data_IF_002993387370
#
_entry.id   IF_002993387370
#
_cell.length_a   1.000
_cell.length_b   1.000
_cell.length_c   1.000
_cell.angle_alpha   90.00
_cell.angle_beta   90.00
_cell.angle_gamma   90.00
#
_symmetry.space_group_name_H-M   'P 1'
#
loop_
_entity.id
_entity.type
_entity.pdbx_description
1 polymer ?
#
# COMPACT_ATOMS: atom_id res chain seq x y z
N UNK A 1 -13.71 34.23 -49.56
CA UNK A 1 -14.70 34.10 -48.59
C UNK A 1 -15.08 32.54 -47.82
N UNK A 2 -15.70 32.31 -48.51
CA UNK A 2 -16.52 30.72 -48.44
C UNK A 2 -15.55 29.71 -47.90
N UNK A 3 -14.44 29.73 -48.80
CA UNK A 3 -13.36 28.65 -48.41
C UNK A 3 -12.46 28.85 -46.59
N UNK A 4 -12.32 30.08 -46.33
CA UNK A 4 -11.90 30.32 -45.20
C UNK A 4 -12.79 29.95 -44.05
N UNK A 5 -13.70 30.34 -44.42
CA UNK A 5 -14.77 30.09 -43.62
C UNK A 5 -14.90 28.08 -43.20
N UNK A 6 -14.96 27.52 -44.92
CA UNK A 6 -14.53 25.87 -44.27
C UNK A 6 -13.89 25.72 -43.51
N UNK A 7 -12.49 26.10 -43.91
CA UNK A 7 -10.81 25.96 -42.85
C UNK A 7 -10.99 26.47 -41.36
N UNK A 8 -11.62 27.14 -41.34
CA UNK A 8 -12.17 27.38 -39.72
C UNK A 8 -13.11 26.76 -39.40
N UNK A 9 -14.06 26.03 -39.54
CA UNK A 9 -14.84 24.95 -39.69
C UNK A 9 -14.56 23.74 -39.20
N UNK A 10 -13.14 23.38 -40.06
CA UNK A 10 -12.59 21.99 -40.10
C UNK A 10 -11.58 22.43 -38.47
N UNK A 11 -10.87 23.61 -38.53
CA UNK A 11 -9.90 23.16 -37.37
C UNK A 11 -10.74 23.80 -36.41
N UNK A 12 -11.75 24.11 -36.01
CA UNK A 12 -12.83 24.13 -35.00
C UNK A 12 -13.50 22.62 -34.70
N UNK A 13 -13.83 21.92 -35.31
CA UNK A 13 -14.18 20.61 -35.32
C UNK A 13 -13.06 18.99 -34.68
N UNK A 14 -11.65 19.85 -35.61
CA UNK A 14 -10.38 18.96 -34.96
C UNK A 14 -10.23 19.30 -33.71
N UNK A 15 -10.19 20.41 -33.31
CA UNK A 15 -9.92 21.08 -31.69
C UNK A 15 -10.74 20.52 -30.91
N UNK A 16 -12.30 20.70 -31.03
CA UNK A 16 -13.14 19.93 -30.54
C UNK A 16 -12.90 18.33 -29.84
N UNK A 17 -12.91 17.66 -31.33
CA UNK A 17 -12.31 16.63 -31.23
C UNK A 17 -11.25 15.82 -30.20
N UNK A 18 -10.06 16.55 -30.02
CA UNK A 18 -9.24 16.58 -29.38
C UNK A 18 -8.88 16.92 -28.05
N UNK A 19 -10.11 17.93 -28.18
CA UNK A 19 -10.25 17.90 -26.09
C UNK A 19 -11.08 17.23 -25.79
N UNK A 20 -12.52 16.65 -26.36
CA UNK A 20 -13.14 15.42 -25.74
C UNK A 20 -12.07 14.20 -25.31
N UNK A 21 -11.30 13.96 -26.60
CA UNK A 21 -10.63 12.40 -26.40
C UNK A 21 -9.27 12.87 -25.45
N UNK A 22 -8.82 13.85 -25.32
CA UNK A 22 -7.96 13.96 -24.50
C UNK A 22 -8.48 14.32 -22.88
N UNK A 23 -9.44 15.15 -22.55
CA UNK A 23 -10.37 15.53 -21.55
C UNK A 23 -10.81 14.26 -20.86
N UNK A 24 -11.47 13.29 -21.46
CA UNK A 24 -12.30 11.92 -21.14
C UNK A 24 -11.10 11.45 -20.91
N UNK A 25 -9.32 11.20 -20.85
CA UNK A 25 -8.26 10.54 -20.86
C UNK A 25 -7.65 11.25 -19.17
N UNK A 26 -8.10 12.09 -19.23
CA UNK A 26 -7.59 13.05 -17.96
C UNK A 26 -8.24 12.97 -16.66
N UNK A 27 -10.04 12.59 -16.84
CA UNK A 27 -10.85 12.30 -15.96
C UNK A 27 -11.00 10.55 -15.63
N UNK A 28 -10.19 9.55 -16.26
CA UNK A 28 -9.55 8.34 -15.89
C UNK A 28 -8.63 8.65 -15.37
N UNK A 29 -8.10 9.61 -15.03
CA UNK A 29 -6.52 8.95 -13.98
C UNK A 29 -6.94 9.17 -12.41
N UNK A 30 -8.33 9.30 -12.54
CA UNK A 30 -8.65 8.96 -10.92
C UNK A 30 -8.08 7.80 -10.38
N UNK A 31 -7.03 8.01 -10.07
CA UNK A 31 -5.97 6.90 -8.96
C UNK A 31 -7.12 6.17 -8.24
N UNK A 32 -8.09 4.97 -8.61
CA UNK A 32 -8.91 4.65 -7.40
C UNK A 32 -8.01 3.97 -6.27
N UNK A 33 -8.08 5.07 -5.54
CA UNK A 33 -7.37 4.74 -4.20
C UNK A 33 -8.98 4.05 -3.34
N UNK A 34 -8.43 2.53 -2.87
CA UNK A 34 -9.68 1.51 -2.42
C UNK A 34 -10.01 2.54 -0.82
N UNK A 35 -11.37 2.86 -0.41
CA UNK A 35 -12.06 3.21 0.65
C UNK A 35 -10.93 2.93 2.11
N UNK A 36 -10.53 1.25 2.60
CA UNK A 36 -10.01 1.25 3.38
C UNK A 36 -8.96 -0.03 2.54
N UNK A 37 -8.11 -0.16 3.34
CA UNK A 37 -6.82 -0.84 2.81
C UNK A 37 -5.59 -0.86 3.79
N UNK A 38 -4.64 -1.93 3.95
CA UNK A 38 -3.56 -1.72 4.51
C UNK A 38 -2.58 -2.71 4.35
N UNK A 39 -1.91 -1.92 4.13
CA UNK A 39 0.28 -2.85 3.65
C UNK A 39 0.71 -3.31 4.93
N UNK A 40 0.97 -4.39 4.76
CA UNK A 40 2.11 -5.53 5.78
C UNK A 40 3.11 -6.07 5.36
N UNK A 41 3.86 -5.58 6.31
CA UNK A 41 5.26 -5.75 5.66
C UNK A 41 5.71 -6.55 6.90
N UNK A 42 5.92 -8.43 7.05
CA UNK A 42 6.74 -8.92 8.10
C UNK A 42 7.70 -9.03 7.37
N UNK A 43 9.06 -8.80 8.42
CA UNK A 43 10.17 -9.23 8.35
C UNK A 43 11.14 -9.61 9.50
N UNK A 44 12.03 -10.50 9.15
CA UNK A 44 12.63 -11.48 9.95
C UNK A 44 14.23 -10.22 9.54
N UNK A 45 14.96 -10.61 10.85
CA UNK A 45 15.91 -10.00 11.19
C UNK A 45 17.09 -11.45 11.50
N UNK A 46 17.83 -11.97 10.96
CA UNK A 46 18.61 -12.79 11.50
C UNK A 46 19.91 -12.21 11.87
N UNK A 47 20.30 -11.87 12.75
CA UNK A 47 21.57 -11.34 12.93
C UNK A 47 22.12 -12.47 14.00
N UNK A 48 23.78 -12.75 13.79
CA UNK A 48 24.49 -13.68 14.02
C UNK A 48 24.13 -14.63 15.30
N UNK A 49 23.20 -14.23 16.31
CA UNK A 49 22.88 -14.29 17.22
C UNK A 49 21.42 -14.93 17.83
N UNK A 50 20.79 -13.33 17.33
CA UNK A 50 19.79 -13.06 17.68
C UNK A 50 18.90 -13.07 16.67
N UNK A 51 17.20 -13.76 16.17
CA UNK A 51 16.31 -13.23 15.36
C UNK A 51 15.41 -12.34 15.92
N UNK A 52 14.99 -10.79 15.32
CA UNK A 52 14.03 -9.92 15.87
C UNK A 52 13.51 -10.01 14.08
N UNK A 53 12.18 -10.06 14.92
CA UNK A 53 11.05 -9.78 14.04
C UNK A 53 10.55 -8.10 14.01
N UNK A 54 10.21 -7.88 12.62
CA UNK A 54 9.48 -6.36 12.35
C UNK A 54 8.83 -6.65 11.47
N UNK A 55 7.34 -6.40 11.69
CA UNK A 55 6.01 -5.88 11.11
C UNK A 55 5.99 -4.37 10.93
N UNK A 56 6.37 -3.99 9.54
CA UNK A 56 5.58 -2.92 9.05
C UNK A 56 4.10 -2.81 8.82
N UNK A 57 3.38 -1.76 9.19
CA UNK A 57 1.79 -2.05 9.30
C UNK A 57 1.73 -0.58 8.61
N UNK A 58 0.94 -0.31 7.43
CA UNK A 58 0.37 0.77 7.11
C UNK A 58 -0.51 1.21 6.46
N UNK A 59 -1.71 2.06 6.91
CA UNK A 59 -3.23 2.35 5.97
C UNK A 59 -2.69 3.26 5.16
N UNK A 60 -2.61 2.01 3.78
CA UNK A 60 -3.07 2.83 2.27
C UNK A 60 -4.86 2.99 1.98
N UNK A 61 -5.26 2.76 2.46
CA UNK A 61 -6.81 3.26 2.51
C UNK A 61 -6.91 4.87 2.32
N UNK A 62 -7.72 5.55 1.67
CA UNK A 62 -8.39 6.84 2.09
C UNK A 62 -8.60 7.60 3.45
N UNK A 63 -9.20 6.40 4.10
CA UNK A 63 -10.00 6.33 5.85
C UNK A 63 -9.25 5.90 6.35
N UNK A 64 -9.38 6.44 7.97
CA UNK A 64 -8.93 5.85 8.93
C UNK A 64 -9.62 4.21 8.91
N UNK A 65 -8.82 3.45 9.70
CA UNK A 65 -8.84 2.09 10.05
C UNK A 65 -9.19 2.05 11.69
N UNK A 66 -9.93 1.07 12.10
CA UNK A 66 -10.56 1.24 13.86
C UNK A 66 -9.89 -0.01 14.02
N UNK A 67 -10.10 -0.40 15.76
CA UNK A 67 -9.78 -1.25 15.95
C UNK A 67 -9.02 -2.83 15.02
N UNK A 68 -7.71 -2.35 15.14
CA UNK A 68 -6.92 -3.06 14.52
C UNK A 68 -6.26 -4.10 15.78
N UNK A 69 -6.71 -5.55 14.78
CA UNK A 69 -5.97 -6.56 15.53
C UNK A 69 -5.10 -7.11 15.20
N UNK A 70 -3.97 -7.15 16.01
CA UNK A 70 -2.54 -7.77 15.59
C UNK A 70 -2.59 -9.17 16.39
N UNK A 71 -2.19 -9.95 15.58
CA UNK A 71 -1.98 -11.47 15.86
C UNK A 71 -0.60 -12.00 15.56
N UNK A 72 0.30 -12.40 16.40
CA UNK A 72 1.66 -12.89 15.82
C UNK A 72 1.62 -13.99 15.86
N UNK A 73 0.60 -14.72 16.31
CA UNK A 73 1.03 -16.09 16.73
C UNK A 73 1.16 -16.59 17.39
N UNK A 74 1.04 -17.68 18.12
CA UNK A 74 1.39 -18.57 19.15
C UNK A 74 0.21 -17.98 20.41
N UNK A 75 -1.11 -17.35 20.00
CA UNK A 75 -1.86 -16.68 21.22
C UNK A 75 -1.14 -15.24 21.80
N UNK A 76 -0.50 -14.71 20.72
CA UNK A 76 0.38 -13.16 21.08
C UNK A 76 -0.37 -12.15 20.06
N UNK A 77 -1.00 -11.07 20.92
CA UNK A 77 -2.03 -9.98 20.27
C UNK A 77 -1.73 -8.33 20.72
N UNK A 78 -2.15 -8.13 19.90
CA UNK A 78 -1.65 -6.29 20.53
C UNK A 78 -2.74 -6.11 19.29
N UNK A 79 -4.11 -5.12 20.39
CA UNK A 79 -4.66 -4.09 20.02
C UNK A 79 -4.57 -2.88 19.61
N UNK A 80 -4.86 -2.47 18.12
CA UNK A 80 -4.74 -0.25 18.17
C UNK A 80 -6.23 -0.09 17.97
N UNK A 81 -6.59 1.14 18.53
CA UNK A 81 -7.86 1.84 18.52
C UNK A 81 -7.49 2.27 17.12
N UNK A 82 -6.83 2.86 16.22
CA UNK A 82 -6.94 3.88 14.85
C UNK A 82 -5.51 3.54 14.25
N UNK A 83 -5.65 3.57 13.23
CA UNK A 83 -4.69 3.90 12.06
C UNK A 83 -5.19 4.84 10.76
N UNK A 84 -4.79 6.14 10.95
CA UNK A 84 -4.98 7.33 10.32
C UNK A 84 -4.56 6.91 9.06
N UNK A 85 -5.25 7.22 7.84
CA UNK A 85 -4.86 7.23 6.36
C UNK A 85 -3.69 8.13 6.07
N UNK A 86 -2.61 6.66 5.18
CA UNK A 86 -1.68 7.23 5.25
C UNK A 86 -0.29 7.00 6.05
N UNK A 87 -0.70 6.69 7.39
CA UNK A 87 0.70 6.53 8.77
C UNK A 87 1.06 5.06 8.46
N UNK A 88 2.52 4.64 8.83
CA UNK A 88 2.88 3.61 9.15
C UNK A 88 3.33 3.70 10.24
N UNK A 89 2.78 2.35 11.18
CA UNK A 89 3.68 2.13 12.50
C UNK A 89 4.49 0.70 12.47
N UNK A 90 5.57 0.43 13.19
CA UNK A 90 6.41 -0.49 12.98
C UNK A 90 6.11 -1.25 14.58
N UNK A 91 6.20 -2.18 14.13
CA UNK A 91 5.60 -3.45 15.58
C UNK A 91 6.75 -4.53 15.84
N UNK A 92 7.40 -4.42 16.93
CA UNK A 92 7.79 -5.79 17.19
C UNK A 92 7.17 -6.80 17.58
N UNK A 93 7.20 -8.46 17.14
CA UNK A 93 6.70 -9.69 17.71
C UNK A 93 7.10 -9.52 19.16
N UNK A 94 6.47 -10.32 20.17
CA UNK A 94 7.35 -10.77 21.60
C UNK A 94 8.57 -11.98 21.23
N UNK A 95 9.55 -11.61 22.18
CA UNK A 95 10.91 -12.39 22.00
C UNK A 95 10.34 -13.83 21.62
N UNK A 96 9.16 -14.20 22.38
CA UNK A 96 8.91 -15.76 22.56
C UNK A 96 8.25 -16.21 21.37
N UNK A 97 7.52 -15.36 20.13
CA UNK A 97 6.88 -15.85 19.23
C UNK A 97 8.18 -16.81 18.15
N UNK A 98 7.16 -17.62 17.46
CA UNK A 98 7.98 -18.17 16.86
C UNK A 98 7.75 -17.96 15.42
N UNK A 99 7.18 -16.36 14.98
CA UNK A 99 7.87 -15.65 13.98
C UNK A 99 7.49 -16.38 12.41
N UNK A 100 6.17 -17.07 12.34
CA UNK A 100 5.80 -17.93 11.18
C UNK A 100 5.00 -17.08 10.40
N UNK A 101 4.21 -16.43 10.73
CA UNK A 101 3.14 -15.55 10.41
C UNK A 101 2.90 -14.74 11.01
N UNK A 102 2.08 -13.44 10.41
CA UNK A 102 1.07 -12.33 11.03
C UNK A 102 -0.35 -12.36 10.33
N UNK A 103 -1.58 -11.99 11.32
CA UNK A 103 -2.75 -12.00 10.50
C UNK A 103 -2.77 -10.56 11.49
N UNK A 104 -3.91 -9.55 10.69
CA UNK A 104 -4.45 -8.48 10.76
C UNK A 104 -5.60 -8.13 10.22
N UNK A 105 -6.16 -8.03 11.45
CA UNK A 105 -7.56 -7.76 11.23
C UNK A 105 -8.19 -6.41 11.20
N UNK A 106 -9.40 -5.52 10.83
CA UNK A 106 -9.85 -4.26 11.51
C UNK A 106 -11.31 -4.71 11.50
N UNK A 107 -11.83 -3.83 11.81
CA UNK A 107 -13.74 -3.59 11.69
C UNK A 107 -14.40 -3.67 10.23
N UNK A 108 -13.54 -2.67 9.32
CA UNK A 108 -13.79 -2.33 8.36
C UNK A 108 -13.52 -3.50 6.94
N UNK A 109 -13.68 -4.94 7.72
CA UNK A 109 -13.82 -5.87 6.75
C UNK A 109 -12.27 -6.41 6.57
N UNK A 110 -11.14 -5.79 6.64
CA UNK A 110 -9.85 -5.70 6.67
C UNK A 110 -9.18 -7.21 7.27
N UNK A 111 -8.84 -8.23 6.18
CA UNK A 111 -8.25 -9.50 7.03
C UNK A 111 -7.26 -10.22 5.94
N UNK A 112 -5.76 -9.78 6.71
CA UNK A 112 -4.52 -10.14 6.04
C UNK A 112 -3.79 -10.75 6.36
N UNK A 113 -3.36 -11.77 6.41
CA UNK A 113 -2.35 -12.86 6.82
C UNK A 113 -1.16 -12.65 5.82
N UNK A 114 0.20 -12.42 6.65
CA UNK A 114 1.35 -12.88 5.68
C UNK A 114 2.50 -13.25 6.69
N UNK A 115 3.26 -14.27 5.85
CA UNK A 115 4.49 -15.24 6.30
C UNK A 115 5.55 -14.00 6.31
N UNK A 116 6.21 -13.88 7.68
CA UNK A 116 7.22 -13.41 7.57
C UNK A 116 8.46 -14.07 6.79
N UNK A 117 9.15 -12.77 6.01
CA UNK A 117 10.36 -13.18 4.77
C UNK A 117 11.48 -12.82 5.27
N UNK A 118 12.51 -13.09 5.28
CA UNK A 118 14.13 -12.52 5.42
C UNK A 118 14.15 -11.47 4.29
N UNK A 119 15.32 -10.68 4.68
CA UNK A 119 15.50 -9.71 3.69
C UNK A 119 16.82 -10.26 2.67
N UNK A 120 16.45 -9.65 1.50
CA UNK A 120 17.93 -10.45 0.60
C UNK A 120 18.84 -9.74 0.95
N UNK A 121 20.01 -11.40 0.94
CA UNK A 121 21.47 -11.17 1.71
C UNK A 121 22.12 -9.75 0.48
N UNK A 122 22.27 -8.64 0.84
CA UNK A 122 22.95 -7.77 0.18
C UNK A 122 24.47 -8.33 -0.69
N UNK A 123 24.34 -9.00 -1.97
CA UNK A 123 25.67 -9.57 -2.48
C UNK A 123 26.60 -8.33 -2.80
N UNK A 124 27.66 -8.02 -2.37
CA UNK A 124 28.78 -7.59 -3.12
C UNK A 124 29.26 -6.64 -1.67
N UNK A 125 29.54 -6.50 -0.68
CA UNK A 125 30.66 -6.23 0.14
C UNK A 125 32.23 -7.45 0.03
N UNK A 126 32.48 -7.71 -1.63
CA UNK A 126 34.12 -7.79 -1.63
C UNK A 126 34.74 -7.03 -1.39
N UNK A 127 35.65 -7.05 -0.29
CA UNK A 127 36.56 -6.05 0.25
C UNK A 127 37.04 -5.75 1.43
N UNK A 128 37.38 -7.04 1.87
CA UNK A 128 38.22 -7.17 3.03
C UNK A 128 39.93 -8.07 2.17
#
# INVERSE_FOLDING_TARGET
>A
MKQYTILLGIGGTAILIMAVFFGADLLKMSISVNEYDIFVDPILDRQSLFVTGRITIQNTGSQPLTNIHVNFGSGDTMDMKILESGKKIILSPPPENPMEFVVISADEGIYVSKAYRELPKMVGMMGS
#
